data_IF_756524781376
#
_entry.id   IF_756524781376
#
_cell.length_a   1.000
_cell.length_b   1.000
_cell.length_c   1.000
_cell.angle_alpha   90.00
_cell.angle_beta   90.00
_cell.angle_gamma   90.00
#
_symmetry.space_group_name_H-M   'P 1'
#
loop_
_entity.id
_entity.type
_entity.pdbx_description
1 polymer ?
#
# COMPACT_ATOMS: atom_id res chain seq x y z
N UNK A 1 -38.72 32.89 46.74
CA UNK A 1 -39.74 32.70 45.40
C UNK A 1 -40.02 32.12 44.61
N UNK A 2 -41.33 32.40 43.86
CA UNK A 2 -41.75 31.01 42.96
C UNK A 2 -41.22 30.42 41.80
N UNK A 3 -41.57 29.29 41.71
CA UNK A 3 -42.23 28.90 40.56
C UNK A 3 -42.43 27.33 40.57
N UNK A 4 -43.44 27.05 39.85
CA UNK A 4 -44.20 25.56 40.01
C UNK A 4 -43.98 24.91 38.16
N UNK A 5 -43.45 23.92 37.87
CA UNK A 5 -44.53 23.11 37.22
C UNK A 5 -44.24 21.95 36.49
N UNK A 6 -44.94 21.09 36.23
CA UNK A 6 -45.28 19.64 35.94
C UNK A 6 -44.98 19.22 34.64
N UNK A 7 -44.75 18.40 34.07
CA UNK A 7 -44.86 17.28 32.96
C UNK A 7 -44.01 16.45 32.91
N UNK A 8 -44.64 15.35 33.58
CA UNK A 8 -45.22 14.26 32.32
C UNK A 8 -44.64 13.53 31.17
N UNK A 9 -44.42 12.02 31.10
CA UNK A 9 -43.89 11.69 29.57
C UNK A 9 -43.02 11.39 29.64
N UNK A 10 -42.31 9.83 29.51
CA UNK A 10 -42.76 8.65 28.66
C UNK A 10 -42.55 7.20 29.26
N UNK A 11 -43.51 6.78 29.42
CA UNK A 11 -43.27 5.11 29.56
C UNK A 11 -41.74 4.63 29.40
N UNK A 12 -41.06 3.51 29.39
CA UNK A 12 -40.02 2.97 28.86
C UNK A 12 -40.43 1.49 29.78
N UNK A 13 -41.22 0.47 28.79
CA UNK A 13 -41.37 -0.98 29.14
C UNK A 13 -40.50 -1.44 28.74
N UNK A 14 -39.72 -2.55 28.87
CA UNK A 14 -38.78 -3.34 28.72
C UNK A 14 -39.42 -4.81 28.27
N UNK A 15 -38.70 -4.76 26.97
CA UNK A 15 -39.34 -6.43 26.33
C UNK A 15 -37.60 -7.23 26.09
N UNK A 16 -38.44 -8.37 26.79
CA UNK A 16 -36.85 -9.77 27.06
C UNK A 16 -36.84 -10.11 26.23
N UNK A 17 -35.16 -10.63 27.15
CA UNK A 17 -34.46 -11.32 26.68
C UNK A 17 -35.18 -12.48 26.46
N UNK A 18 -34.98 -13.14 24.78
CA UNK A 18 -35.38 -14.46 24.29
C UNK A 18 -33.92 -15.46 24.06
N UNK A 19 -34.08 -16.10 24.84
CA UNK A 19 -32.28 -17.28 24.07
C UNK A 19 -33.82 -18.32 23.97
N UNK A 20 -33.00 -18.80 22.58
CA UNK A 20 -33.63 -20.38 22.62
C UNK A 20 -33.70 -20.83 20.70
N UNK A 21 -33.18 -21.93 20.56
CA UNK A 21 -32.61 -22.89 19.73
C UNK A 21 -32.79 -22.30 18.23
N UNK A 22 -31.57 -22.26 17.94
CA UNK A 22 -31.31 -22.46 16.13
C UNK A 22 -30.11 -23.62 16.31
N UNK A 23 -30.85 -24.90 15.71
CA UNK A 23 -30.32 -26.32 16.01
C UNK A 23 -29.18 -25.89 14.73
N UNK A 24 -28.01 -26.57 14.78
CA UNK A 24 -26.70 -26.57 14.16
C UNK A 24 -26.77 -28.01 12.71
N UNK A 25 -26.65 -26.83 11.60
CA UNK A 25 -26.32 -27.85 10.51
C UNK A 25 -24.91 -28.12 10.33
N UNK A 26 -24.53 -29.46 10.34
CA UNK A 26 -23.40 -30.02 10.05
C UNK A 26 -22.00 -29.13 9.04
N UNK A 27 -21.39 -29.14 9.58
CA UNK A 27 -20.06 -28.74 8.75
C UNK A 27 -20.12 -28.87 7.26
N UNK A 28 -20.68 -28.94 6.35
CA UNK A 28 -20.56 -28.84 4.98
C UNK A 28 -19.14 -28.12 4.64
N UNK A 29 -18.49 -29.39 4.20
CA UNK A 29 -16.90 -29.52 3.55
C UNK A 29 -17.26 -28.37 2.26
N UNK A 30 -17.28 -27.04 2.18
CA UNK A 30 -16.57 -26.51 0.91
C UNK A 30 -15.68 -26.51 0.85
N UNK A 31 -15.35 -27.06 0.00
CA UNK A 31 -13.86 -27.01 -0.79
C UNK A 31 -13.71 -25.50 -1.33
N UNK A 32 -13.05 -24.60 -0.57
CA UNK A 32 -12.94 -23.33 -1.29
C UNK A 32 -12.65 -23.49 -2.75
N UNK A 33 -12.59 -22.22 -3.72
CA UNK A 33 -11.86 -22.05 -4.81
C UNK A 33 -10.36 -22.55 -4.63
N UNK A 34 -9.86 -22.95 -5.60
CA UNK A 34 -7.97 -23.04 -5.07
C UNK A 34 -7.73 -21.57 -5.26
N UNK A 35 -7.22 -21.01 -4.36
CA UNK A 35 -6.94 -19.60 -3.69
C UNK A 35 -5.55 -19.48 -5.03
N UNK A 36 -5.74 -18.95 -6.27
CA UNK A 36 -4.94 -18.83 -6.91
C UNK A 36 -3.96 -17.76 -6.69
N UNK A 37 -2.44 -18.62 -6.75
CA UNK A 37 -1.50 -18.23 -6.18
C UNK A 37 -1.35 -16.87 -6.36
N UNK A 38 -0.60 -15.84 -5.96
CA UNK A 38 -0.14 -14.17 -6.28
C UNK A 38 0.52 -14.53 -7.50
N UNK A 39 0.49 -13.78 -8.26
CA UNK A 39 0.78 -13.69 -9.59
C UNK A 39 2.21 -13.43 -9.00
N UNK A 40 3.30 -14.41 -9.12
CA UNK A 40 4.95 -14.50 -8.86
C UNK A 40 5.27 -13.21 -9.85
N UNK A 41 5.92 -11.92 -9.35
CA UNK A 41 6.50 -10.76 -9.95
C UNK A 41 6.97 -11.49 -11.22
N UNK A 42 6.48 -11.71 -12.11
CA UNK A 42 7.39 -11.55 -13.29
C UNK A 42 8.50 -10.64 -13.54
N UNK A 43 9.58 -11.78 -13.14
CA UNK A 43 10.79 -10.89 -13.73
C UNK A 43 11.10 -10.80 -15.26
N UNK A 44 11.05 -9.47 -15.27
CA UNK A 44 11.25 -8.58 -16.28
C UNK A 44 12.50 -9.17 -16.70
N UNK A 45 13.14 -9.83 -17.78
CA UNK A 45 14.33 -10.13 -17.98
C UNK A 45 15.13 -9.25 -18.68
N UNK A 46 15.74 -8.13 -17.14
CA UNK A 46 16.61 -7.10 -17.90
C UNK A 46 17.60 -7.68 -19.02
N UNK A 47 17.36 -7.19 -20.07
CA UNK A 47 17.63 -7.52 -21.33
C UNK A 47 19.39 -7.07 -20.83
N UNK A 48 20.32 -7.49 -21.39
CA UNK A 48 22.14 -7.10 -21.36
C UNK A 48 21.78 -5.74 -22.00
N UNK A 49 21.51 -4.70 -20.77
CA UNK A 49 22.04 -3.04 -21.61
C UNK A 49 23.47 -3.04 -22.89
N UNK A 50 23.21 -2.43 -23.27
CA UNK A 50 24.15 -2.05 -23.75
C UNK A 50 26.01 -2.28 -23.59
N UNK A 51 26.94 -2.86 -23.51
CA UNK A 51 27.95 -2.82 -23.10
C UNK A 51 28.33 -1.90 -23.25
N UNK A 52 29.46 -0.88 -22.07
CA UNK A 52 30.13 0.40 -22.52
C UNK A 52 31.06 0.16 -23.16
N UNK A 53 31.02 1.48 -23.86
CA UNK A 53 31.91 1.90 -24.91
C UNK A 53 33.55 2.11 -24.00
N UNK A 54 34.41 1.14 -24.46
CA UNK A 54 35.64 0.99 -23.51
C UNK A 54 36.24 2.81 -23.43
N UNK A 55 36.51 3.10 -22.38
CA UNK A 55 37.06 4.31 -21.72
C UNK A 55 36.19 5.46 -21.43
N UNK A 56 34.29 5.15 -21.31
CA UNK A 56 33.26 5.62 -21.23
C UNK A 56 33.01 5.65 -19.76
N UNK A 57 32.62 6.70 -18.96
CA UNK A 57 32.03 6.02 -17.91
C UNK A 57 30.36 6.78 -18.14
N UNK A 58 29.35 5.57 -17.92
CA UNK A 58 28.22 5.32 -17.86
C UNK A 58 26.87 5.36 -16.77
N UNK A 59 26.69 6.47 -16.62
CA UNK A 59 25.45 6.30 -15.18
C UNK A 59 24.44 5.09 -15.76
N UNK A 60 23.63 4.33 -14.75
CA UNK A 60 22.67 3.19 -15.25
C UNK A 60 21.44 3.50 -13.73
N UNK A 61 20.41 3.44 -13.60
CA UNK A 61 19.67 2.86 -12.51
C UNK A 61 18.61 1.53 -13.02
N UNK A 62 18.47 0.84 -11.67
CA UNK A 62 17.56 -0.32 -12.21
C UNK A 62 16.28 0.01 -12.09
N UNK A 63 16.05 1.51 -11.37
CA UNK A 63 14.10 2.15 -11.57
C UNK A 63 14.54 3.28 -11.44
N UNK A 64 14.67 3.79 -12.86
CA UNK A 64 14.56 5.26 -13.13
C UNK A 64 13.53 6.36 -12.94
N UNK A 65 12.85 5.85 -13.08
CA UNK A 65 10.97 6.16 -13.07
C UNK A 65 10.65 5.47 -11.49
N UNK A 66 9.82 6.58 -10.95
CA UNK A 66 9.22 6.02 -9.07
C UNK A 66 7.82 7.12 -9.49
N UNK A 67 6.75 6.22 -9.45
CA UNK A 67 5.72 6.98 -8.95
C UNK A 67 5.37 7.04 -7.78
N UNK A 68 4.80 8.52 -6.83
CA UNK A 68 4.33 8.78 -5.65
C UNK A 68 2.97 8.34 -5.07
N UNK A 69 2.38 8.44 -6.86
CA UNK A 69 0.79 8.32 -6.42
C UNK A 69 0.11 9.48 -5.40
N UNK A 70 -0.92 8.81 -4.57
CA UNK A 70 -1.71 9.77 -4.11
C UNK A 70 -1.12 10.51 -2.66
N UNK A 71 -0.24 12.04 -2.82
CA UNK A 71 0.46 12.37 -2.10
C UNK A 71 -1.13 13.53 -1.08
N UNK A 72 -0.82 13.39 0.02
CA UNK A 72 -1.90 14.64 0.58
C UNK A 72 -1.13 15.85 1.03
N UNK A 73 -1.28 17.03 1.05
CA UNK A 73 -0.53 18.31 1.13
C UNK A 73 -0.05 18.58 2.42
N UNK A 74 0.17 17.58 3.69
CA UNK A 74 0.95 17.77 4.85
C UNK A 74 2.02 16.25 4.74
N UNK A 75 1.92 15.40 3.64
CA UNK A 75 2.65 14.16 3.71
C UNK A 75 4.46 14.85 2.98
N UNK A 76 5.52 14.33 4.01
CA UNK A 76 6.56 14.30 3.50
C UNK A 76 6.63 12.81 3.03
N UNK A 77 7.30 12.57 1.37
CA UNK A 77 7.78 11.42 0.97
C UNK A 77 8.77 11.50 0.42
N UNK A 78 10.20 10.48 0.95
CA UNK A 78 11.22 10.33 0.55
C UNK A 78 11.43 9.15 -0.29
N UNK A 79 12.20 9.10 -1.60
CA UNK A 79 12.17 8.77 -2.45
C UNK A 79 13.75 8.28 -2.57
N UNK A 80 14.19 6.82 -2.02
CA UNK A 80 15.85 6.38 -2.42
C UNK A 80 16.03 5.86 -3.71
N UNK A 81 16.86 6.47 -4.62
CA UNK A 81 17.06 5.37 -5.56
C UNK A 81 18.54 5.04 -5.68
N UNK A 82 18.92 4.07 -6.35
CA UNK A 82 20.52 3.59 -6.40
C UNK A 82 20.97 4.09 -8.41
N UNK A 83 22.02 4.62 -8.27
CA UNK A 83 23.08 4.75 -9.58
C UNK A 83 24.22 4.23 -9.06
N UNK A 84 24.08 3.65 -10.44
CA UNK A 84 25.61 2.51 -10.64
C UNK A 84 26.61 3.33 -11.88
N UNK A 85 27.61 3.28 -11.93
CA UNK A 85 29.01 3.48 -12.81
C UNK A 85 28.63 1.75 -13.79
N UNK A 86 27.96 1.79 -14.79
CA UNK A 86 27.83 0.65 -16.01
C UNK A 86 28.67 1.25 -16.88
N UNK A 87 29.87 1.68 -16.62
CA UNK A 87 30.88 2.49 -17.75
C UNK A 87 32.40 1.90 -17.29
N UNK A 88 33.38 1.82 -18.06
CA UNK A 88 34.48 1.45 -17.83
C UNK A 88 35.78 2.21 -17.07
N UNK A 89 35.31 3.65 -17.66
CA UNK A 89 36.10 4.62 -16.85
C UNK A 89 35.28 5.57 -15.29
N UNK A 90 36.09 6.42 -15.06
CA UNK A 90 35.70 6.69 -13.64
C UNK A 90 34.38 7.86 -13.77
N UNK A 91 33.31 7.63 -13.15
CA UNK A 91 31.65 8.27 -13.05
C UNK A 91 32.42 9.12 -11.95
N UNK A 92 32.48 10.70 -12.12
CA UNK A 92 32.18 11.76 -11.29
C UNK A 92 31.08 12.66 -11.02
N UNK A 93 30.40 12.54 -9.89
CA UNK A 93 29.37 13.43 -10.16
C UNK A 93 29.84 15.03 -9.47
N UNK A 94 29.39 16.31 -10.21
CA UNK A 94 29.82 17.49 -9.89
C UNK A 94 28.81 18.44 -8.84
N UNK A 95 27.35 18.09 -9.38
CA UNK A 95 26.17 18.79 -8.99
C UNK A 95 25.05 18.35 -9.24
N UNK A 96 23.92 18.11 -8.20
CA UNK A 96 22.40 18.06 -8.23
C UNK A 96 22.38 19.51 -8.30
N UNK A 97 20.94 19.41 -9.11
CA UNK A 97 20.07 20.52 -9.07
C UNK A 97 18.27 20.00 -8.37
N UNK A 98 17.93 21.11 -7.64
CA UNK A 98 16.27 20.83 -7.68
C UNK A 98 15.57 20.86 -8.70
N UNK A 99 14.73 20.51 -9.42
CA UNK A 99 13.83 21.01 -10.60
C UNK A 99 12.64 21.43 -9.99
#
# INVERSE_FOLDING_TARGET
MTRAATLISALLVPLALACGANEAPAPTKVAGPPEAAPPEPAAEASAPGPVAADGVPKITSDAPVHEFGGIKPTDSVDHVFKIRNAGTADLKIERVQRT
#
